data_IF_960884169934
#
_entry.id   IF_960884169934
#
_cell.length_a   1.000
_cell.length_b   1.000
_cell.length_c   1.000
_cell.angle_alpha   90.00
_cell.angle_beta   90.00
_cell.angle_gamma   90.00
#
_symmetry.space_group_name_H-M   'P 1'
#
loop_
_entity.id
_entity.type
_entity.pdbx_description
1 polymer ?
#
# COMPACT_ATOMS: atom_id res chain seq x y z
N UNK A 1 -0.78 -2.48 -10.55
CA UNK A 1 -1.20 -2.75 -9.17
C UNK A 1 -1.94 -3.85 -8.93
N UNK A 2 -3.40 -3.44 -9.23
CA UNK A 2 -4.82 -4.55 -9.18
C UNK A 2 -4.57 -5.62 -9.78
N UNK A 3 -3.94 -5.75 -11.14
CA UNK A 3 -3.68 -6.98 -11.73
C UNK A 3 -2.62 -8.07 -10.76
N UNK A 4 -1.48 -7.25 -10.33
CA UNK A 4 -0.53 -7.94 -9.44
C UNK A 4 -0.91 -8.89 -7.96
N UNK A 5 -1.87 -7.64 -7.61
CA UNK A 5 -2.49 -8.49 -5.62
C UNK A 5 -3.31 -9.13 -6.48
N UNK A 6 -4.25 -9.53 -7.57
CA UNK A 6 -5.31 -10.68 -7.82
C UNK A 6 -4.10 -11.90 -8.26
N UNK A 7 -3.38 -11.91 -8.96
CA UNK A 7 -2.70 -13.10 -9.21
C UNK A 7 -2.19 -13.47 -7.86
N UNK A 8 -1.48 -12.68 -7.18
CA UNK A 8 -0.78 -13.35 -6.18
C UNK A 8 -1.80 -14.11 -5.44
N UNK A 9 -3.23 -13.29 -5.21
CA UNK A 9 -4.52 -13.42 -4.32
C UNK A 9 -4.42 -14.91 -4.61
N UNK A 10 -4.96 -15.18 -6.13
CA UNK A 10 -5.69 -16.32 -6.39
C UNK A 10 -4.39 -17.60 -6.35
N UNK A 11 -2.73 -17.02 -6.44
CA UNK A 11 -1.63 -18.11 -6.25
C UNK A 11 -1.63 -18.73 -4.59
N UNK A 12 -1.39 -17.61 -3.94
CA UNK A 12 -1.51 -18.10 -2.76
C UNK A 12 -2.08 -18.31 -1.71
N UNK A 13 -3.77 -18.18 -2.10
CA UNK A 13 -4.78 -18.52 -1.40
C UNK A 13 -5.17 -17.37 -0.23
N UNK A 14 -4.59 -16.28 -0.20
CA UNK A 14 -4.76 -14.89 0.20
C UNK A 14 -5.80 -14.34 0.56
N UNK A 15 -6.50 -13.47 2.19
CA UNK A 15 -7.73 -12.84 2.01
C UNK A 15 -7.03 -11.30 1.88
N UNK A 16 -5.92 -11.10 2.38
CA UNK A 16 -5.35 -9.74 1.73
C UNK A 16 -4.31 -9.67 0.98
N UNK A 17 -3.56 -9.01 0.00
CA UNK A 17 -2.75 -8.39 -0.71
C UNK A 17 -2.45 -7.19 -0.69
N UNK A 18 -1.15 -6.66 -0.23
CA UNK A 18 -0.41 -5.40 -0.19
C UNK A 18 0.32 -4.94 -1.21
N UNK A 19 0.16 -4.69 -2.41
CA UNK A 19 1.17 -4.02 -3.27
C UNK A 19 1.65 -2.67 -3.08
N UNK A 20 2.77 -1.73 -3.23
CA UNK A 20 3.24 -0.82 -3.56
C UNK A 20 3.96 -0.63 -4.81
N UNK A 21 4.26 0.20 -5.74
CA UNK A 21 4.91 0.25 -6.94
C UNK A 21 5.11 1.95 -6.85
N UNK A 22 6.20 2.08 -7.26
CA UNK A 22 6.23 3.54 -7.49
C UNK A 22 6.67 4.38 -9.00
N UNK A 23 6.55 4.88 -9.92
CA UNK A 23 6.52 5.64 -10.34
C UNK A 23 7.99 6.82 -10.58
N UNK A 24 8.66 6.27 -11.38
CA UNK A 24 9.70 7.23 -11.61
C UNK A 24 10.88 6.58 -11.65
N UNK A 25 12.38 7.12 -12.74
CA UNK A 25 13.51 6.21 -12.76
C UNK A 25 13.98 6.32 -11.27
N UNK A 26 14.73 5.23 -11.48
CA UNK A 26 15.99 4.91 -10.78
C UNK A 26 16.78 6.23 -10.29
N UNK A 27 17.05 7.16 -11.03
CA UNK A 27 17.74 8.03 -10.56
C UNK A 27 16.91 9.01 -9.60
N UNK A 28 15.51 9.32 -10.18
CA UNK A 28 14.95 10.18 -9.41
C UNK A 28 14.52 9.35 -8.29
N UNK A 29 14.84 7.77 -8.02
CA UNK A 29 14.49 7.23 -6.57
C UNK A 29 15.71 7.68 -5.61
N UNK A 30 17.46 7.57 -6.13
CA UNK A 30 18.16 8.22 -5.47
C UNK A 30 18.68 9.15 -5.32
N UNK A 31 17.78 10.51 -6.28
CA UNK A 31 18.73 11.42 -6.21
C UNK A 31 17.16 12.61 -4.99
N UNK A 32 17.97 13.01 -3.87
CA UNK A 32 17.16 13.28 -2.89
C UNK A 32 16.22 14.74 -3.17
N UNK A 33 17.00 15.44 -4.05
CA UNK A 33 15.80 16.78 -4.51
C UNK A 33 14.89 15.78 -5.45
N UNK A 34 14.62 14.78 -6.04
CA UNK A 34 13.46 14.61 -6.53
C UNK A 34 12.95 13.72 -6.29
N UNK A 35 11.41 14.09 -6.35
CA UNK A 35 10.67 13.60 -5.80
C UNK A 35 10.04 11.91 -6.83
N UNK A 36 9.06 10.93 -5.98
CA UNK A 36 9.31 10.46 -6.70
C UNK A 36 7.31 9.86 -6.36
N UNK A 37 6.51 9.35 -7.40
CA UNK A 37 5.14 9.06 -7.06
C UNK A 37 4.80 7.24 -6.42
N UNK A 38 4.45 7.16 -5.62
CA UNK A 38 3.81 5.78 -4.26
C UNK A 38 2.79 5.51 -5.11
N UNK A 39 1.79 4.45 -5.58
CA UNK A 39 0.62 3.69 -5.76
C UNK A 39 0.86 2.58 -4.70
N UNK A 40 -0.02 2.35 -3.77
CA UNK A 40 -0.20 1.84 -2.89
C UNK A 40 -1.52 1.05 -3.34
N UNK A 41 -1.77 -0.33 -3.17
CA UNK A 41 -3.40 -1.10 -3.31
C UNK A 41 -3.15 -2.15 -2.18
N UNK A 42 -4.12 -1.86 -1.68
CA UNK A 42 -4.60 -3.16 -0.86
C UNK A 42 -5.82 -3.93 -1.35
N UNK A 43 -5.46 -5.30 -1.63
CA UNK A 43 -6.71 -5.97 -2.20
C UNK A 43 -7.46 -6.40 -0.57
N UNK A 44 -8.47 -6.92 -0.75
CA UNK A 44 -9.08 -7.72 0.90
C UNK A 44 -10.31 -8.38 -0.34
N UNK A 45 -11.16 -8.94 0.84
CA UNK A 45 -12.27 -9.92 0.21
C UNK A 45 -13.61 -9.19 -0.15
N UNK A 46 -14.01 -7.89 0.42
CA UNK A 46 -14.76 -7.04 -0.43
C UNK A 46 -14.14 -5.74 -1.30
N UNK A 47 -12.83 -6.15 -2.00
CA UNK A 47 -12.31 -5.01 -2.72
C UNK A 47 -11.15 -4.56 -2.77
N UNK A 48 -11.17 -3.48 -3.16
CA UNK A 48 -9.77 -3.18 -2.78
C UNK A 48 -9.89 -0.87 -2.37
N UNK A 49 -8.74 -1.07 -1.78
CA UNK A 49 -8.55 0.54 -1.44
C UNK A 49 -7.09 0.70 -2.13
N UNK A 50 -6.76 1.88 -2.49
CA UNK A 50 -5.74 2.31 -3.63
C UNK A 50 -5.34 4.01 -2.67
N UNK A 51 -4.11 4.56 -2.97
CA UNK A 51 -3.68 5.56 -2.30
C UNK A 51 -2.42 5.77 -3.66
N UNK A 52 -2.56 6.99 -3.67
CA UNK A 52 -1.31 7.58 -4.63
C UNK A 52 -0.70 8.68 -3.59
N UNK A 53 0.76 9.29 -3.63
CA UNK A 53 1.67 10.07 -2.58
C UNK A 53 2.86 10.36 -3.42
N UNK A 54 2.71 11.32 -3.66
CA UNK A 54 4.45 12.12 -3.66
C UNK A 54 4.74 12.14 -2.54
N UNK A 55 6.19 11.46 -2.61
CA UNK A 55 7.36 11.60 -1.50
C UNK A 55 9.03 12.13 -2.40
N UNK A 56 9.71 12.60 -1.47
CA UNK A 56 10.61 12.90 -1.90
C UNK A 56 11.46 12.74 -0.56
N UNK A 57 13.34 13.44 -1.07
CA UNK A 57 14.45 12.95 -0.09
C UNK A 57 15.14 11.98 -0.60
N UNK A 58 16.22 11.47 0.90
CA UNK A 58 17.39 10.27 0.42
C UNK A 58 16.68 9.16 0.23
N UNK A 59 17.33 8.17 -0.55
CA UNK A 59 16.62 7.38 -0.81
C UNK A 59 16.23 6.19 0.86
N UNK A 60 16.35 6.60 1.31
CA UNK A 60 16.24 5.73 2.73
C UNK A 60 15.26 6.35 3.28
N UNK A 61 15.02 7.81 3.34
CA UNK A 61 13.87 8.44 3.69
C UNK A 61 12.71 8.41 2.95
N UNK A 62 12.39 7.77 1.38
CA UNK A 62 11.57 7.09 0.49
C UNK A 62 11.17 6.11 0.83
N UNK A 63 12.37 5.43 1.07
CA UNK A 63 11.94 3.77 1.62
C UNK A 63 10.76 3.80 3.14
N UNK A 64 11.52 4.18 3.69
CA UNK A 64 11.00 4.58 4.98
C UNK A 64 9.07 5.26 5.11
N UNK A 65 9.25 5.80 4.35
CA UNK A 65 7.95 6.98 4.00
C UNK A 65 7.13 5.62 3.31
N UNK A 66 7.86 5.11 2.38
CA UNK A 66 7.24 3.97 1.68
C UNK A 66 6.47 2.57 2.33
N UNK A 67 6.80 2.60 3.61
CA UNK A 67 7.14 1.24 4.49
C UNK A 67 6.10 1.77 5.18
N UNK A 68 5.98 3.33 5.69
CA UNK A 68 4.80 3.72 6.48
C UNK A 68 3.55 3.13 5.88
N UNK A 69 3.36 4.34 4.72
CA UNK A 69 2.00 4.52 4.29
C UNK A 69 1.67 3.48 3.71
N UNK A 70 2.35 2.84 3.75
CA UNK A 70 1.66 0.75 3.20
C UNK A 70 1.07 0.58 4.29
N UNK A 71 2.13 0.33 5.83
CA UNK A 71 1.71 -0.32 6.75
C UNK A 71 0.29 0.53 7.89
N UNK A 72 0.16 1.86 6.94
CA UNK A 72 -0.87 2.54 7.54
C UNK A 72 -2.15 1.99 7.05
N UNK A 73 -2.08 2.15 5.58
CA UNK A 73 -3.53 1.81 4.98
C UNK A 73 -3.79 0.27 5.84
N UNK A 74 -3.05 -0.35 5.62
CA UNK A 74 -3.18 -2.07 5.94
C UNK A 74 -4.19 -1.78 7.65
N UNK A 75 -3.48 -0.90 8.22
CA UNK A 75 -3.59 -0.76 10.20
C UNK A 75 -5.34 -0.42 10.36
N UNK A 76 -5.38 0.72 8.68
CA UNK A 76 -6.62 1.34 8.87
C UNK A 76 -7.80 0.55 8.32
N UNK A 77 -7.33 -0.47 7.72
CA UNK A 77 -8.54 -1.45 7.32
C UNK A 77 -8.47 -2.68 8.25
N UNK A 78 -7.53 -3.18 8.97
CA UNK A 78 -7.71 -3.57 9.78
C UNK A 78 -8.79 -3.10 10.93
N UNK A 79 -8.24 -1.72 11.21
CA UNK A 79 -8.91 -1.13 12.13
C UNK A 79 -10.68 -1.11 11.97
N UNK A 80 -10.65 -0.82 10.93
CA UNK A 80 -11.98 -0.88 10.42
C UNK A 80 -13.05 -2.03 10.46
N UNK A 81 -12.57 -3.07 10.17
CA UNK A 81 -13.00 -4.52 10.06
C UNK A 81 -13.29 -4.99 11.45
N UNK A 82 -11.99 -4.75 12.32
CA UNK A 82 -12.40 -5.20 13.93
C UNK A 82 -14.07 -4.35 14.42
N UNK A 83 -13.66 -3.08 13.99
CA UNK A 83 -14.57 -1.83 14.85
C UNK A 83 -16.17 -2.33 13.99
N UNK A 84 -16.22 -2.73 12.71
CA UNK A 84 -17.64 -3.34 11.78
C UNK A 84 -17.89 -5.10 12.73
N UNK A 85 -17.17 -5.70 13.05
CA UNK A 85 -17.48 -7.06 13.74
C UNK A 85 -17.91 -6.32 15.10
N UNK A 86 -17.35 -5.74 15.91
CA UNK A 86 -17.69 -5.82 16.86
C UNK A 86 -19.13 -4.66 17.60
N UNK A 87 -20.21 -3.78 16.37
CA UNK A 87 -20.76 -3.18 15.78
C UNK A 87 -22.29 -4.41 15.43
N UNK A 88 -21.70 -5.30 14.67
CA UNK A 88 -22.96 -6.15 14.29
C UNK A 88 -23.24 -6.98 15.33
N UNK A 89 -22.98 -7.27 16.61
CA UNK A 89 -22.72 -8.12 17.58
C UNK A 89 -23.52 -7.36 18.69
N UNK A 90 -23.89 -6.26 18.73
CA UNK A 90 -24.36 -5.36 19.63
C UNK A 90 -26.11 -5.05 18.92
#
# INVERSE_FOLDING_TARGET
ALGIAQNIQEQEGTDCVLVQLYEGSANQFQQKELSITLFTLLLTPTGFVHSQRSIAGSKTRKQNQAAIYSLDLLRRFLQKNLSNTVRSII
#
